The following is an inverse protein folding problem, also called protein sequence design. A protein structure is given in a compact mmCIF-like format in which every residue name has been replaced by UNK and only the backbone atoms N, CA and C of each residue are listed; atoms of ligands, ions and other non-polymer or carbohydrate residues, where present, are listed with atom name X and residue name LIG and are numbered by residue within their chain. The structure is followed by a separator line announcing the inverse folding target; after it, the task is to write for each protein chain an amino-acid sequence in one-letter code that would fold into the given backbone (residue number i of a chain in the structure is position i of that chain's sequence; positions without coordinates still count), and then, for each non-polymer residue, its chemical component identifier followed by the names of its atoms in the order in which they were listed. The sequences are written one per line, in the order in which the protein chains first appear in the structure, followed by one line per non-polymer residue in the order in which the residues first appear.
data_IF_468371071784
#
_entry.id   IF_468371071784
#
_cell.length_a   1.000
_cell.length_b   1.000
_cell.length_c   1.000
_cell.angle_alpha   90.00
_cell.angle_beta   90.00
_cell.angle_gamma   90.00
#
_symmetry.space_group_name_H-M   'P 1'
#
loop_
_entity.id
_entity.type
_entity.pdbx_description
1 polymer ?
#
# COMPACT_ATOMS: atom_id res chain seq x y z
N UNK A 1 14.23 37.29 -31.09
CA UNK A 1 15.19 35.97 -30.92
C UNK A 1 15.10 36.52 -29.21
N UNK A 2 15.12 37.04 -28.86
CA UNK A 2 15.25 36.76 -27.02
C UNK A 2 14.04 36.99 -26.31
N UNK A 3 12.69 36.91 -26.94
CA UNK A 3 11.51 36.76 -26.58
C UNK A 3 10.54 35.27 -27.11
N UNK A 4 11.56 35.08 -28.28
CA UNK A 4 11.06 33.58 -28.55
C UNK A 4 12.06 32.44 -28.20
N UNK A 5 13.23 32.84 -27.41
CA UNK A 5 14.11 31.76 -27.06
C UNK A 5 13.32 31.75 -25.57
N UNK A 6 13.14 32.50 -24.72
CA UNK A 6 12.13 32.68 -23.38
C UNK A 6 10.26 31.78 -23.64
N UNK A 7 9.85 31.95 -24.67
CA UNK A 7 8.67 31.35 -25.20
C UNK A 7 8.35 29.58 -25.49
N UNK A 8 10.19 29.34 -25.98
CA UNK A 8 10.34 28.20 -26.25
C UNK A 8 10.55 27.52 -25.07
N UNK A 9 11.43 28.10 -24.15
CA UNK A 9 11.75 27.42 -22.97
C UNK A 9 10.67 27.38 -21.50
N UNK A 10 9.36 28.13 -21.93
CA UNK A 10 8.34 28.01 -20.95
C UNK A 10 7.24 26.82 -22.27
N UNK A 11 7.07 26.78 -23.33
CA UNK A 11 6.46 25.85 -24.43
C UNK A 11 7.05 24.04 -23.81
N UNK A 12 8.62 24.13 -23.76
CA UNK A 12 9.20 23.10 -23.60
C UNK A 12 9.16 22.60 -21.81
N UNK A 13 9.07 23.43 -20.85
CA UNK A 13 9.05 23.26 -19.57
C UNK A 13 7.57 22.61 -19.11
N UNK A 14 6.46 23.30 -20.21
CA UNK A 14 4.89 22.99 -20.02
C UNK A 14 4.56 21.95 -20.45
N UNK A 15 5.71 21.12 -21.74
CA UNK A 15 5.42 19.40 -22.55
C UNK A 15 5.94 18.77 -21.51
N UNK A 16 7.43 19.22 -20.92
CA UNK A 16 7.74 18.06 -20.00
C UNK A 16 7.38 17.99 -19.05
N UNK A 17 6.58 18.82 -18.35
CA UNK A 17 5.75 19.12 -16.89
C UNK A 17 4.41 18.06 -17.36
N UNK A 18 3.79 17.83 -18.52
CA UNK A 18 2.83 17.39 -19.20
C UNK A 18 3.49 15.68 -19.29
N UNK A 19 4.07 15.29 -19.36
CA UNK A 19 4.52 14.43 -20.12
C UNK A 19 4.89 13.98 -18.36
N UNK A 20 5.58 14.26 -17.92
CA UNK A 20 5.60 13.81 -16.59
C UNK A 20 4.73 13.57 -15.70
N UNK A 21 3.51 14.12 -15.69
CA UNK A 21 1.89 14.38 -15.26
C UNK A 21 1.28 12.91 -15.95
N UNK A 22 1.26 12.56 -16.83
CA UNK A 22 1.09 11.71 -18.22
C UNK A 22 1.78 10.64 -17.27
N UNK A 23 2.96 10.46 -17.22
CA UNK A 23 3.79 9.32 -16.62
C UNK A 23 3.52 8.93 -15.14
N UNK A 24 3.48 9.84 -14.22
CA UNK A 24 2.84 9.90 -13.29
C UNK A 24 1.25 8.93 -12.85
N UNK A 25 0.37 9.29 -14.02
CA UNK A 25 -0.92 8.62 -14.03
C UNK A 25 -1.02 7.58 -14.41
N UNK A 26 -0.03 7.01 -15.31
CA UNK A 26 -0.41 6.19 -16.18
C UNK A 26 -0.04 5.00 -14.65
N UNK A 27 1.20 5.90 -14.42
CA UNK A 27 2.13 4.55 -13.29
C UNK A 27 1.75 4.26 -11.79
N UNK A 28 0.65 5.26 -11.35
CA UNK A 28 0.08 5.41 -10.17
C UNK A 28 -1.37 4.92 -10.45
N UNK A 29 -1.84 4.69 -11.75
CA UNK A 29 -3.14 3.20 -12.08
C UNK A 29 -2.45 1.69 -10.92
N UNK A 30 -1.35 1.61 -10.73
CA UNK A 30 -1.20 0.52 -10.29
C UNK A 30 -1.95 0.49 -8.34
N UNK A 31 -1.57 1.57 -7.84
CA UNK A 31 -1.88 2.16 -6.54
C UNK A 31 -3.60 2.31 -6.71
N UNK A 32 -3.93 2.71 -7.31
CA UNK A 32 -5.71 2.61 -7.31
C UNK A 32 -6.16 0.98 -7.46
N UNK A 33 -5.55 0.43 -8.89
CA UNK A 33 -5.80 -1.11 -9.09
C UNK A 33 -5.94 -1.62 -7.23
N UNK A 34 -4.78 -1.34 -6.49
CA UNK A 34 -4.37 -2.37 -5.54
C UNK A 34 -5.12 -1.99 -4.25
N UNK A 35 -5.88 -0.06 -4.04
CA UNK A 35 -6.80 0.54 -3.79
C UNK A 35 -7.98 -0.68 -4.13
N UNK A 36 -8.54 -0.37 -5.33
CA UNK A 36 -9.74 -0.88 -5.29
C UNK A 36 -9.86 -2.44 -5.36
N UNK A 37 -8.93 -3.57 -5.51
CA UNK A 37 -9.20 -4.73 -4.77
C UNK A 37 -9.14 -4.96 -3.36
N UNK A 38 -8.54 -4.07 -2.97
CA UNK A 38 -8.93 -4.01 -0.63
C UNK A 38 -9.96 -3.78 -0.91
N UNK A 39 -10.46 -2.71 -1.34
CA UNK A 39 -12.52 -2.17 -1.56
C UNK A 39 -13.10 -3.29 -1.48
N UNK A 40 -13.39 -3.69 -2.50
CA UNK A 40 -14.26 -4.22 -3.79
C UNK A 40 -14.74 -5.42 -2.84
N UNK A 41 -13.56 -6.45 -2.38
CA UNK A 41 -13.89 -7.39 -1.38
C UNK A 41 -15.10 -7.30 -0.38
N UNK A 42 -15.04 -5.94 0.03
CA UNK A 42 -15.72 -5.74 1.05
C UNK A 42 -17.17 -5.44 1.14
N UNK A 43 -18.01 -5.16 -0.16
CA UNK A 43 -19.45 -4.80 -0.71
C UNK A 43 -19.85 -6.39 -1.74
N UNK A 44 -18.46 -7.07 -2.02
CA UNK A 44 -18.73 -8.69 -2.52
C UNK A 44 -19.26 -9.56 -1.74
N UNK A 45 -18.57 -9.86 -0.77
CA UNK A 45 -18.28 -10.99 0.56
C UNK A 45 -19.84 -10.97 0.91
N UNK A 46 -20.64 -10.61 1.44
CA UNK A 46 -22.00 -10.74 1.92
C UNK A 46 -22.82 -11.42 0.40
N UNK A 47 -22.72 -10.72 -0.49
CA UNK A 47 -23.14 -11.44 -2.10
C UNK A 47 -22.82 -12.79 -1.91
N UNK A 48 -21.64 -12.90 -2.37
CA UNK A 48 -20.67 -14.21 -2.61
C UNK A 48 -21.09 -15.25 -1.30
N UNK A 49 -21.36 -15.14 -0.05
CA UNK A 49 -21.81 -15.71 0.86
C UNK A 49 -22.99 -16.33 0.57
N UNK A 50 -24.24 -15.69 0.35
CA UNK A 50 -25.50 -15.81 0.13
C UNK A 50 -25.12 -16.28 -1.40
N UNK A 51 -24.47 -16.37 -2.52
CA UNK A 51 -24.58 -16.80 -3.48
C UNK A 51 -24.19 -18.49 -3.42
N UNK A 52 -23.10 -18.86 -3.02
CA UNK A 52 -22.50 -19.68 -2.77
C UNK A 52 -23.02 -20.55 -1.31
N UNK A 53 -23.77 -19.94 -0.54
CA UNK A 53 -23.74 -20.47 0.72
C UNK A 53 -22.51 -20.87 1.81
N UNK A 54 -22.09 -19.85 1.67
CA UNK A 54 -20.59 -20.59 2.58
C UNK A 54 -20.48 -20.24 4.08
N UNK A 55 -19.88 -20.72 4.44
CA UNK A 55 -19.40 -19.99 6.00
C UNK A 55 -18.04 -19.13 5.86
N UNK A 56 -17.83 -18.43 7.66
CA UNK A 56 -17.27 -17.70 7.56
C UNK A 56 -15.69 -18.46 7.20
N UNK A 57 -15.16 -19.56 7.50
CA UNK A 57 -13.98 -19.98 7.10
C UNK A 57 -13.15 -19.91 5.52
N UNK A 58 -14.77 -19.62 4.82
CA UNK A 58 -14.35 -19.61 3.52
C UNK A 58 -14.52 -18.36 2.99
N UNK A 59 -15.34 -17.52 3.35
CA UNK A 59 -15.33 -16.16 3.10
C UNK A 59 -13.77 -15.61 3.64
N UNK A 60 -13.57 -15.97 4.63
CA UNK A 60 -11.58 -15.48 5.43
C UNK A 60 -10.49 -16.17 4.60
N UNK A 61 -10.58 -17.38 3.60
CA UNK A 61 -10.13 -17.67 2.77
C UNK A 61 -10.41 -16.94 1.65
N UNK A 62 -11.51 -16.16 0.89
CA UNK A 62 -11.52 -15.89 -0.16
C UNK A 62 -11.10 -14.19 0.03
N UNK A 63 -11.23 -13.49 0.81
CA UNK A 63 -10.28 -12.43 1.23
C UNK A 63 -8.89 -12.33 1.24
N UNK A 64 -8.60 -13.60 1.94
CA UNK A 64 -6.97 -13.70 2.29
C UNK A 64 -5.90 -13.96 1.34
N UNK A 65 -6.56 -15.35 0.43
CA UNK A 65 -5.98 -15.73 -0.68
C UNK A 65 -5.21 -14.95 -1.59
N UNK A 66 -5.81 -13.66 -1.85
CA UNK A 66 -5.40 -12.72 -2.78
C UNK A 66 -3.77 -12.13 -1.81
N UNK A 67 -3.60 -11.74 -0.34
CA UNK A 67 -2.53 -11.03 -0.02
C UNK A 67 -1.43 -12.22 -0.05
N UNK A 68 -1.89 -14.09 0.20
CA UNK A 68 -1.11 -15.21 -0.49
C UNK A 68 -0.23 -14.89 -2.06
N UNK A 69 -1.14 -14.75 -2.62
CA UNK A 69 -0.24 -14.47 -4.02
C UNK A 69 0.55 -13.39 -3.89
N UNK A 70 0.09 -12.25 -3.27
CA UNK A 70 0.40 -11.12 -3.00
C UNK A 70 1.93 -11.24 -2.38
N UNK A 71 2.36 -11.82 -1.23
CA UNK A 71 3.38 -12.08 -1.30
C UNK A 71 4.37 -12.73 -2.24
N UNK A 72 3.66 -14.02 -2.70
CA UNK A 72 4.40 -14.36 -3.63
C UNK A 72 4.94 -13.40 -4.68
N UNK A 73 4.15 -12.63 -5.56
CA UNK A 73 4.78 -11.71 -6.56
C UNK A 73 5.40 -10.74 -5.84
N UNK A 74 5.40 -9.84 -4.90
CA UNK A 74 6.56 -9.29 -3.85
C UNK A 74 7.65 -10.43 -4.24
N UNK A 75 7.76 -11.29 -3.34
CA UNK A 75 8.66 -12.20 -4.12
C UNK A 75 9.78 -11.90 -5.12
N UNK A 76 9.04 -11.79 -6.13
CA UNK A 76 9.12 -12.46 -7.25
C UNK A 76 9.60 -10.66 -8.46
N UNK A 77 8.71 -9.95 -7.65
CA UNK A 77 8.93 -8.77 -8.11
C UNK A 77 10.45 -8.43 -8.86
N UNK A 78 11.40 -7.92 -7.87
CA UNK A 78 12.60 -7.89 -7.74
C UNK A 78 13.59 -8.66 -8.75
N UNK A 79 13.21 -10.17 -8.78
CA UNK A 79 14.18 -10.66 -10.02
C UNK A 79 13.67 -9.93 -11.55
N UNK A 80 12.02 -10.07 -11.46
CA UNK A 80 11.12 -9.41 -12.84
C UNK A 80 12.03 -9.01 -13.13
N UNK A 81 11.81 -7.00 -12.17
CA UNK A 81 12.08 -5.83 -12.87
C UNK A 81 13.33 -6.07 -13.14
N UNK A 82 14.78 -6.60 -12.73
CA UNK A 82 16.14 -6.69 -12.85
C UNK A 82 16.15 -7.62 -14.85
N UNK A 83 15.40 -8.43 -14.67
CA UNK A 83 15.45 -9.21 -15.87
C UNK A 83 14.98 -8.67 -16.99
N UNK A 84 13.87 -8.17 -16.88
CA UNK A 84 12.55 -7.30 -17.85
C UNK A 84 12.80 -5.85 -18.09
N UNK A 85 12.88 -5.45 -17.08
CA UNK A 85 12.97 -3.80 -16.42
C UNK A 85 11.60 -3.74 -16.22
N UNK A 86 11.35 -2.52 -15.71
CA UNK A 86 9.88 -1.84 -14.84
C UNK A 86 8.71 -2.41 -15.48
N UNK A 87 8.96 -1.19 -16.78
CA UNK A 87 7.83 -1.16 -17.50
C UNK A 87 7.00 -2.76 -18.39
N UNK A 88 8.08 -3.63 -18.31
CA UNK A 88 7.42 -4.83 -19.22
C UNK A 88 6.91 -5.65 -17.82
N UNK A 89 7.38 -5.35 -16.89
CA UNK A 89 6.83 -5.98 -15.39
C UNK A 89 5.72 -5.63 -15.08
N UNK A 90 5.21 -4.37 -14.77
CA UNK A 90 4.10 -3.39 -14.76
C UNK A 90 2.72 -3.91 -15.92
N UNK A 91 3.63 -3.91 -17.08
CA UNK A 91 2.55 -4.61 -18.24
C UNK A 91 2.17 -5.75 -18.03
N UNK A 92 2.94 -6.93 -17.64
CA UNK A 92 2.12 -8.31 -17.43
C UNK A 92 1.80 -8.43 -16.16
N UNK A 93 2.00 -7.49 -15.03
CA UNK A 93 1.15 -7.34 -13.68
C UNK A 93 -0.49 -6.72 -14.25
N UNK A 94 -0.56 -5.90 -14.98
CA UNK A 94 -1.49 -5.12 -15.54
C UNK A 94 -2.87 -6.30 -16.37
N UNK A 95 -1.68 -7.40 -17.18
CA UNK A 95 -2.21 -8.41 -17.93
C UNK A 95 -2.82 -9.07 -17.00
N UNK A 96 -2.64 -9.52 -15.93
CA UNK A 96 -2.39 -10.30 -14.98
C UNK A 96 -3.86 -10.40 -13.88
N UNK A 97 -3.83 -8.61 -13.48
CA UNK A 97 -4.95 -7.81 -13.06
C UNK A 97 -6.35 -8.68 -13.84
N UNK A 98 -6.25 -7.72 -15.25
CA UNK A 98 -7.34 -8.21 -16.49
C UNK A 98 -7.94 -9.92 -16.00
N UNK A 99 -7.31 -10.75 -16.21
CA UNK A 99 -7.11 -12.47 -16.45
C UNK A 99 -8.06 -12.59 -14.57
N UNK A 100 -7.06 -11.88 -13.57
CA UNK A 100 -7.66 -12.38 -12.48
C UNK A 100 -9.16 -11.29 -12.32
N UNK A 101 -9.33 -10.40 -12.83
CA UNK A 101 -9.99 -9.42 -12.53
C UNK A 101 -11.55 -10.37 -13.05
N UNK A 102 -11.28 -10.49 -14.48
CA UNK A 102 -12.52 -11.39 -15.47
C UNK A 102 -12.94 -12.95 -14.55
N UNK A 103 -12.04 -13.69 -13.96
CA UNK A 103 -11.51 -15.02 -13.80
C UNK A 103 -12.46 -14.97 -12.26
N UNK A 104 -12.32 -13.79 -11.58
CA UNK A 104 -13.07 -13.54 -10.23
C UNK A 104 -14.57 -13.18 -10.49
N UNK A 105 -15.02 -12.77 -11.34
CA UNK A 105 -15.69 -12.04 -11.89
C UNK A 105 -17.27 -13.51 -12.79
N UNK A 106 -16.72 -14.35 -13.28
CA UNK A 106 -17.28 -15.20 -14.03
C UNK A 106 -16.69 -17.11 -13.11
N UNK A 107 -16.55 -16.33 -11.94
CA UNK A 107 -16.44 -17.38 -10.88
C UNK A 107 -17.72 -17.90 -10.15
N UNK A 108 -17.73 -19.79 -10.70
CA UNK A 108 -18.80 -20.37 -10.31
C UNK A 108 -18.99 -21.20 -9.40
N UNK A 109 -17.99 -21.51 -8.64
CA UNK A 109 -17.31 -21.78 -7.08
C UNK A 109 -16.45 -21.45 -6.11
N UNK A 110 -16.78 -21.49 -5.49
CA UNK A 110 -15.65 -20.77 -4.17
C UNK A 110 -14.18 -21.35 -4.34
N UNK A 111 -13.72 -22.50 -4.60
CA UNK A 111 -12.24 -22.64 -5.11
C UNK A 111 -12.08 -22.20 -6.39
N UNK A 112 -12.52 -22.05 -7.16
CA UNK A 112 -12.32 -21.08 -8.39
C UNK A 112 -12.15 -19.37 -7.95
N UNK A 113 -12.59 -18.64 -7.77
CA UNK A 113 -12.64 -17.34 -6.87
C UNK A 113 -11.78 -17.34 -6.00
N UNK A 114 -11.01 -18.49 -5.43
CA UNK A 114 -9.84 -18.58 -4.44
C UNK A 114 -8.82 -18.51 -5.59
N UNK A 115 -8.73 -19.45 -6.31
CA UNK A 115 -8.02 -19.17 -7.19
C UNK A 115 -7.74 -18.40 -8.06
N UNK A 116 -8.36 -17.59 -8.48
CA UNK A 116 -8.34 -16.62 -9.57
C UNK A 116 -7.99 -15.35 -8.56
N UNK A 117 -8.70 -15.25 -7.28
CA UNK A 117 -7.78 -14.34 -6.45
C UNK A 117 -6.39 -14.41 -5.85
N UNK A 118 -6.20 -15.68 -5.98
CA UNK A 118 -4.62 -15.86 -5.68
C UNK A 118 -3.55 -15.20 -7.07
N UNK A 119 -4.03 -15.84 -8.24
CA UNK A 119 -3.95 -15.17 -9.18
C UNK A 119 -3.96 -13.39 -9.50
N UNK A 120 -5.18 -13.24 -8.96
CA UNK A 120 -5.19 -11.15 -8.66
C UNK A 120 -3.47 -11.10 -8.06
N UNK A 121 -3.52 -11.69 -6.95
CA UNK A 121 -2.67 -11.19 -5.77
C UNK A 121 -1.27 -11.12 -6.23
N UNK A 122 -0.98 -12.08 -7.34
CA UNK A 122 0.14 -12.18 -7.76
C UNK A 122 0.48 -10.29 -8.79
N UNK A 123 -0.12 -10.40 -9.32
CA UNK A 123 -0.20 -9.02 -9.88
C UNK A 123 -0.48 -7.69 -8.66
N UNK A 124 -0.82 -7.84 -7.80
CA UNK A 124 -1.29 -7.12 -7.01
C UNK A 124 0.35 -6.75 -5.80
N UNK A 125 0.75 -8.33 -5.61
CA UNK A 125 2.57 -8.06 -4.97
C UNK A 125 3.80 -7.36 -5.83
N UNK A 126 3.21 -7.94 -7.73
CA UNK A 126 4.38 -7.41 -7.84
C UNK A 126 4.26 -5.73 -8.49
N UNK A 127 2.95 -5.13 -8.98
CA UNK A 127 2.95 -3.77 -9.00
C UNK A 127 3.03 -2.83 -7.41
N UNK A 128 2.97 -3.48 -6.31
CA UNK A 128 3.19 -2.82 -5.61
C UNK A 128 4.62 -2.47 -5.37
N UNK A 129 5.42 -3.24 -5.83
CA UNK A 129 6.62 -3.27 -5.57
C UNK A 129 7.01 -1.95 -6.83
N UNK A 130 6.84 -2.32 -7.91
CA UNK A 130 7.67 -2.11 -9.23
C UNK A 130 7.14 -0.57 -9.09
N UNK A 131 5.37 -0.07 -9.08
CA UNK A 131 5.23 1.14 -9.60
C UNK A 131 5.71 2.26 -8.93
N UNK A 132 6.05 2.00 -7.41
CA UNK A 132 6.93 3.13 -6.98
C UNK A 132 8.23 2.97 -7.05
N UNK A 133 8.91 1.97 -7.58
CA UNK A 133 10.14 2.32 -7.68
C UNK A 133 10.24 2.67 -9.44
N UNK A 134 9.00 2.49 -10.20
CA UNK A 134 9.46 2.85 -11.67
C UNK A 134 9.03 4.92 -11.75
N UNK A 135 8.01 5.31 -10.74
CA UNK A 135 8.30 6.37 -10.27
C UNK A 135 9.03 7.27 -9.88
N UNK A 136 9.80 6.46 -9.34
CA UNK A 136 11.28 7.21 -8.33
C UNK A 136 12.04 7.18 -9.41
N UNK A 137 12.42 6.76 -10.18
CA UNK A 137 13.08 6.44 -11.57
C UNK A 137 12.99 6.97 -12.42
N UNK A 138 11.50 7.67 -13.56
CA UNK A 138 11.30 8.19 -13.88
C UNK A 138 11.43 10.46 -13.56
N UNK A 139 10.73 9.94 -12.03
CA UNK A 139 10.77 11.38 -11.34
C UNK A 139 11.75 12.67 -11.62
N UNK A 140 11.89 13.37 -12.24
CA UNK A 140 12.91 14.31 -11.42
C UNK A 140 12.71 14.80 -9.88
N UNK A 141 14.40 15.03 -9.52
CA UNK A 141 14.16 14.16 -8.15
C UNK A 141 13.75 15.61 -7.39
N UNK A 142 13.27 17.25 -7.61
CA UNK A 142 12.33 18.12 -7.02
C UNK A 142 10.91 17.67 -6.76
N UNK A 143 10.11 16.96 -7.63
CA UNK A 143 8.90 16.44 -8.18
C UNK A 143 9.06 14.89 -7.54
N UNK A 144 9.69 14.35 -7.32
CA UNK A 144 9.98 12.62 -6.71
C UNK A 144 9.15 12.20 -5.45
N UNK A 145 8.94 13.12 -4.53
CA UNK A 145 8.43 12.66 -3.42
C UNK A 145 6.77 13.02 -3.41
N UNK A 146 6.24 14.12 -4.60
CA UNK A 146 5.22 14.45 -5.00
C UNK A 146 4.37 13.47 -5.92
N UNK A 147 5.35 12.72 -6.86
CA UNK A 147 4.61 11.47 -7.34
C UNK A 147 4.60 10.21 -6.23
N UNK A 148 5.20 10.02 -5.14
CA UNK A 148 5.32 8.96 -4.99
C UNK A 148 4.07 9.32 -3.76
N UNK A 149 3.82 10.48 -3.14
CA UNK A 149 2.64 10.41 -2.21
C UNK A 149 1.36 10.62 -3.11
N UNK A 150 1.02 10.83 -4.67
CA UNK A 150 0.06 10.83 -5.35
C UNK A 150 0.04 9.20 -5.79
N UNK A 151 0.95 8.40 -5.96
CA UNK A 151 0.41 6.61 -5.62
C UNK A 151 0.03 6.42 -4.88
N UNK A 152 0.33 6.87 -3.61
CA UNK A 152 -0.89 6.64 -2.02
C UNK A 152 -1.72 7.11 -1.75
N UNK A 153 -2.13 8.29 -2.53
CA UNK A 153 -3.50 8.62 -2.45
C UNK A 153 -4.39 8.08 -3.70
N UNK A 154 -3.75 7.37 -4.49
CA UNK A 154 -4.25 6.87 -5.83
C UNK A 154 -4.43 5.37 -5.09
N UNK A 155 -3.96 4.41 -4.10
CA UNK A 155 -4.41 3.53 -3.04
C UNK A 155 -6.03 3.78 -2.40
N UNK A 156 -5.71 5.27 -1.33
CA UNK A 156 -6.55 5.38 -0.84
C UNK A 156 -8.24 5.51 -1.81
N UNK A 157 -7.60 6.67 -2.81
CA UNK A 157 -9.40 6.78 -3.95
C UNK A 157 -9.28 5.56 -4.29
N UNK A 158 -8.59 4.66 -4.44
CA UNK A 158 -8.85 3.54 -5.54
C UNK A 158 -10.12 2.44 -4.24
N UNK A 159 -9.78 2.48 -2.80
CA UNK A 159 -10.42 1.99 -2.04
C UNK A 159 -11.84 2.63 -1.77
N UNK A 160 -11.86 4.02 -2.13
CA UNK A 160 -12.70 5.02 -1.94
C UNK A 160 -13.82 4.60 -3.26
N UNK A 161 -13.32 4.46 -4.53
CA UNK A 161 -13.83 4.39 -5.61
C UNK A 161 -14.48 2.87 -5.63
N UNK A 162 -13.80 2.22 -5.37
CA UNK A 162 -14.37 0.38 -5.09
C UNK A 162 -15.98 -0.08 -3.98
N UNK A 163 -15.46 1.24 -2.92
CA UNK A 163 -16.81 1.46 -1.98
C UNK A 163 -17.96 1.89 -2.84
N UNK A 164 -17.63 2.64 -3.83
CA UNK A 164 -19.03 3.33 -4.53
C UNK A 164 -19.25 2.66 -5.25
N UNK A 165 -18.45 1.64 -6.02
CA UNK A 165 -19.00 0.62 -7.14
C UNK A 165 -19.90 -0.10 -6.10
N UNK A 166 -19.47 -0.62 -5.02
CA UNK A 166 -20.33 -1.83 -4.22
C UNK A 166 -21.08 -1.30 -3.58
N UNK A 167 -21.58 0.23 -3.45
CA UNK A 167 -23.09 0.51 -3.05
C UNK A 167 -23.58 0.63 -4.47
N UNK A 168 -22.93 0.90 -5.61
CA UNK A 168 -23.87 1.09 -7.23
C UNK A 168 -24.09 -0.04 -7.31
N UNK A 169 -23.41 -1.58 -6.98
CA UNK A 169 -23.39 -2.85 -7.75
C UNK A 169 -24.72 -3.89 -6.18
N UNK A 170 -25.29 -2.97 -5.05
CA UNK A 170 -25.61 -3.73 -4.24
C UNK A 170 -26.93 -4.26 -5.08
N UNK A 171 -26.91 -5.40 -5.42
CA UNK A 171 -28.53 -6.35 -5.62
C UNK A 171 -27.63 -7.33 -5.99
N UNK A 172 -28.67 -8.28 -6.11
CA UNK A 172 -28.49 -10.48 -6.70
C UNK A 172 -27.55 -10.05 -7.78
N UNK A 173 -26.20 -10.89 -7.21
CA UNK A 173 -25.29 -11.01 -8.68
C UNK A 173 -24.75 -9.81 -9.02
N UNK A 174 -24.83 -8.48 -8.53
CA UNK A 174 -23.76 -7.42 -8.63
C UNK A 174 -22.02 -7.87 -7.88
N UNK A 175 -22.01 -8.58 -7.03
CA UNK A 175 -21.09 -8.86 -6.90
C UNK A 175 -20.10 -9.28 -8.17
N UNK A 176 -20.35 -9.89 -9.20
CA UNK A 176 -19.96 -10.05 -10.17
C UNK A 176 -19.02 -8.77 -11.29
N UNK A 177 -19.96 -7.92 -11.16
CA UNK A 177 -19.60 -6.41 -11.77
C UNK A 177 -18.38 -5.71 -10.87
N UNK A 178 -19.17 -5.71 -9.42
CA UNK A 178 -17.43 -5.52 -8.51
C UNK A 178 -16.74 -5.52 -8.47
N UNK A 179 -16.35 -7.11 -8.66
CA UNK A 179 -14.88 -7.73 -8.84
C UNK A 179 -14.59 -7.34 -10.12
N UNK A 180 -15.52 -7.76 -11.17
CA UNK A 180 -14.84 -7.34 -12.64
C UNK A 180 -14.61 -5.87 -13.07
N UNK A 181 -15.30 -4.81 -12.27
CA UNK A 181 -14.68 -3.48 -12.84
C UNK A 181 -13.21 -3.39 -12.94
N UNK A 182 -12.68 -4.12 -12.18
CA UNK A 182 -11.01 -3.94 -11.68
C UNK A 182 -10.36 -4.23 -13.55
N UNK A 183 -10.92 -4.75 -14.11
CA UNK A 183 -10.20 -5.06 -15.40
C UNK A 183 -10.15 -3.86 -16.25
N UNK A 184 -11.27 -2.81 -15.94
CA UNK A 184 -11.30 -1.55 -16.86
C UNK A 184 -9.74 -0.61 -16.35
N UNK A 185 -9.56 -0.11 -15.45
CA UNK A 185 -8.62 0.68 -15.10
C UNK A 185 -7.13 -0.44 -15.18
N UNK A 186 -7.23 -1.38 -15.44
CA UNK A 186 -6.13 -2.16 -15.40
C UNK A 186 -5.82 -2.38 -17.24
N UNK A 187 -6.97 -2.64 -17.76
CA UNK A 187 -6.41 -2.05 -19.67
C UNK A 187 -6.01 -0.56 -19.08
N UNK A 188 -6.86 0.23 -19.13
CA UNK A 188 -5.97 1.39 -19.01
C UNK A 188 -4.56 1.58 -18.74
N UNK A 189 -3.94 0.58 -17.62
CA UNK A 189 -2.86 0.74 -17.33
C UNK A 189 -1.61 -0.01 -18.40
N UNK A 190 -2.45 -0.99 -18.47
CA UNK A 190 -1.46 -1.62 -19.99
C UNK A 190 -0.97 -0.94 -21.29
N UNK A 191 -2.55 -0.35 -21.80
CA UNK A 191 -2.21 0.55 -23.08
C UNK A 191 -1.78 1.63 -22.57
N UNK A 192 -2.12 2.09 -21.55
CA UNK A 192 -0.93 3.41 -20.98
C UNK A 192 0.67 3.15 -21.07
N UNK A 193 0.94 1.65 -20.11
CA UNK A 193 2.51 1.36 -20.35
C UNK A 193 3.10 1.25 -21.77
N UNK A 194 2.19 1.11 -22.59
CA UNK A 194 3.10 1.07 -24.17
C UNK A 194 3.67 2.33 -24.69
N UNK A 195 2.88 3.21 -23.64
CA UNK A 195 3.34 4.59 -24.41
C UNK A 195 4.54 4.84 -23.17
N UNK A 196 4.82 4.74 -22.41
CA UNK A 196 6.26 5.06 -21.41
C UNK A 196 7.41 4.46 -21.85
N UNK A 197 8.33 5.48 -21.72
CA UNK A 197 9.29 5.14 -21.58
C UNK A 197 9.97 3.80 -20.87
N UNK A 198 11.18 3.08 -20.92
CA UNK A 198 11.78 2.40 -20.27
C UNK A 198 12.03 3.20 -18.68
N UNK A 199 12.65 2.81 -17.58
CA UNK A 199 13.38 3.57 -16.60
C UNK A 199 15.03 3.25 -17.22
N UNK A 200 15.58 4.58 -17.52
CA UNK A 200 16.40 4.79 -17.73
C UNK A 200 18.01 4.67 -17.03
N UNK A 201 17.79 3.99 -15.11
CA UNK A 201 18.31 3.19 -14.51
C UNK A 201 18.31 1.80 -14.81
N UNK A 202 17.41 1.37 -15.45
CA UNK A 202 17.46 -0.29 -15.99
C UNK A 202 17.92 -0.16 -17.10
N UNK A 203 18.03 0.30 -17.98
CA UNK A 203 18.61 0.69 -19.58
C UNK A 203 20.42 0.99 -19.06
N UNK A 204 20.55 1.58 -18.35
CA UNK A 204 21.82 2.28 -18.23
C UNK A 204 23.01 0.44 -17.22
N UNK A 205 22.46 0.14 -16.19
CA UNK A 205 22.28 -1.49 -15.74
C UNK A 205 22.52 -2.55 -17.08
N UNK A 206 21.71 -2.63 -17.61
CA UNK A 206 21.65 -3.38 -18.73
C UNK A 206 22.99 -2.92 -19.59
N UNK A 207 23.79 -2.50 -19.51
CA UNK A 207 24.84 -1.79 -20.68
C UNK A 207 24.44 -0.86 -21.98
N UNK A 208 23.30 -0.88 -21.81
CA UNK A 208 22.23 0.68 -23.22
C UNK A 208 22.34 1.75 -22.65
N UNK A 209 23.59 2.20 -22.40
CA UNK A 209 24.00 4.01 -21.91
C UNK A 209 23.44 5.03 -22.89
N UNK A 210 23.53 4.33 -24.58
CA UNK A 210 22.69 5.54 -25.57
C UNK A 210 21.67 5.55 -25.25
N UNK A 211 20.72 4.45 -25.16
CA UNK A 211 19.38 4.54 -24.98
C UNK A 211 18.80 4.94 -23.67
N UNK A 212 19.81 4.74 -22.46
CA UNK A 212 19.45 5.59 -20.84
C UNK A 212 19.87 7.03 -21.23
N UNK A 213 20.72 7.18 -21.75
CA UNK A 213 20.58 8.93 -22.20
C UNK A 213 19.53 9.32 -22.93
N UNK A 214 19.58 8.89 -23.95
CA UNK A 214 18.32 9.63 -24.96
C UNK A 214 17.13 9.60 -24.16
N UNK A 215 16.51 8.54 -23.09
CA UNK A 215 14.89 8.92 -21.93
C UNK A 215 15.57 9.78 -21.39
N UNK A 216 16.41 10.08 -21.14
CA UNK A 216 16.96 10.75 -19.58
C UNK A 216 16.71 12.40 -20.26
N UNK A 217 17.25 12.70 -21.49
CA UNK A 217 17.75 13.83 -22.49
C UNK A 217 16.30 14.12 -22.50
N UNK A 218 15.04 13.11 -22.78
CA UNK A 218 13.48 13.46 -23.47
C UNK A 218 12.93 14.01 -21.44
N UNK A 219 13.11 13.33 -20.84
CA UNK A 219 12.87 13.61 -19.23
C UNK A 219 13.72 15.01 -18.73
N UNK A 220 14.28 15.21 -18.16
CA UNK A 220 15.15 16.24 -17.65
C UNK A 220 15.08 17.50 -18.90
N UNK A 221 15.85 16.98 -20.16
CA UNK A 221 15.99 18.56 -21.52
C UNK A 221 17.47 19.19 -21.13
N UNK A 222 17.73 18.64 -20.10
CA UNK A 222 19.16 19.26 -19.71
C UNK A 222 20.57 18.58 -19.52
N UNK A 223 21.19 18.68 -20.50
CA UNK A 223 22.60 17.80 -20.90
C UNK A 223 23.05 17.68 -19.87
N UNK A 224 23.77 18.93 -18.79
CA UNK A 224 24.64 18.78 -17.72
C UNK A 224 23.56 17.92 -16.65
N UNK A 225 22.59 18.23 -16.09
CA UNK A 225 21.80 16.78 -15.81
C UNK A 225 21.83 15.58 -15.81
N UNK A 226 21.75 15.40 -16.91
CA UNK A 226 21.70 14.26 -17.64
C UNK A 226 22.93 13.47 -17.44
N UNK A 227 23.68 14.31 -17.79
CA UNK A 227 25.54 13.53 -17.74
C UNK A 227 25.61 13.55 -16.34
N UNK A 228 25.37 14.61 -15.43
CA UNK A 228 25.61 14.53 -13.73
C UNK A 228 24.91 13.04 -13.13
N UNK A 229 23.51 12.75 -13.83
CA UNK A 229 22.79 11.63 -13.61
C UNK A 229 23.27 10.48 -13.88
N UNK A 230 24.07 10.35 -14.79
CA UNK A 230 24.71 9.18 -16.11
C UNK A 230 25.63 8.64 -15.07
N UNK A 231 26.67 9.59 -14.35
CA UNK A 231 27.40 9.27 -13.70
C UNK A 231 27.50 8.97 -12.42
N UNK A 232 26.23 9.34 -11.90
CA UNK A 232 25.76 9.11 -10.49
C UNK A 232 25.07 7.10 -10.62
N UNK A 233 24.59 7.14 -12.01
CA UNK A 233 23.98 5.53 -11.86
C UNK A 233 25.02 4.61 -12.30
N UNK A 234 25.83 5.25 -12.67
CA UNK A 234 27.31 4.15 -12.82
C UNK A 234 27.66 3.80 -11.77
N UNK A 235 28.13 4.86 -11.02
CA UNK A 235 28.37 4.64 -9.55
C UNK A 235 27.98 3.71 -8.64
N UNK A 236 26.58 4.04 -8.80
CA UNK A 236 25.85 2.84 -7.98
C UNK A 236 25.35 1.50 -9.10
N UNK A 237 26.00 1.36 -9.66
CA UNK A 237 25.95 0.51 -10.46
C UNK A 237 26.89 -0.94 -9.95
N UNK A 238 28.21 -0.36 -9.96
CA UNK A 238 29.28 -0.95 -9.31
C UNK A 238 28.96 -1.51 -7.83
N UNK A 239 28.11 -0.80 -7.00
CA UNK A 239 27.60 -1.15 -5.58
C UNK A 239 26.48 -2.46 -5.38
N UNK A 240 26.05 -2.91 -6.36
CA UNK A 240 25.05 -3.34 -6.40
C UNK A 240 25.23 -4.96 -6.75
N UNK A 241 25.35 -5.62 -5.58
CA UNK A 241 25.09 -7.09 -5.17
C UNK A 241 24.72 -8.11 -3.82
N UNK A 242 25.21 -7.03 -2.64
CA UNK A 242 25.33 -7.64 -1.86
C UNK A 242 24.10 -7.98 -0.25
N UNK A 243 22.94 -7.66 -0.88
CA UNK A 243 22.01 -7.35 -0.05
C UNK A 243 21.46 -8.42 0.94
N UNK A 244 21.74 -9.98 -0.08
CA UNK A 244 21.77 -11.34 0.72
C UNK A 244 22.77 -11.77 1.21
N UNK A 245 23.85 -11.57 1.07
CA UNK A 245 25.70 -11.64 1.64
C UNK A 245 25.95 -10.95 2.70
N UNK A 246 25.09 -9.59 2.95
CA UNK A 246 25.06 -8.34 3.94
C UNK A 246 24.44 -9.25 5.14
N UNK A 247 23.69 -9.79 5.10
CA UNK A 247 22.20 -10.05 5.78
C UNK A 247 22.62 -11.75 6.26
N UNK A 248 23.28 -12.60 6.16
CA UNK A 248 24.70 -13.35 6.12
C UNK A 248 25.79 -13.13 7.09
N UNK A 249 26.51 -12.17 6.85
CA UNK A 249 27.31 -11.74 7.07
C UNK A 249 27.57 -10.90 8.44
N UNK A 250 26.43 -9.68 8.04
CA UNK A 250 26.21 -8.73 9.13
C UNK A 250 24.97 -8.82 10.46
N UNK A 251 25.41 -8.41 11.40
CA UNK A 251 24.46 -8.46 12.66
C UNK A 251 23.64 -7.45 12.68
N UNK A 252 24.04 -6.20 12.19
CA UNK A 252 23.34 -4.64 12.39
C UNK A 252 22.37 -5.20 11.32
N UNK A 253 23.22 -5.30 10.19
CA UNK A 253 21.84 -5.28 8.80
C UNK A 253 20.41 -6.22 9.22
N UNK A 254 20.80 -6.96 9.89
CA UNK A 254 19.61 -8.25 10.66
C UNK A 254 18.83 -7.51 11.10
N UNK A 255 19.37 -6.59 12.01
CA UNK A 255 18.78 -6.05 13.04
C UNK A 255 17.68 -4.93 12.62
N UNK A 256 18.47 -4.24 11.45
CA UNK A 256 17.85 -3.52 10.93
C UNK A 256 16.43 -4.24 10.01
N UNK A 257 16.79 -5.20 9.14
CA UNK A 257 16.15 -5.76 8.40
C UNK A 257 14.69 -6.65 9.05
N UNK A 258 15.07 -6.95 10.57
CA UNK A 258 14.61 -7.04 11.52
C UNK A 258 13.24 -6.25 11.99
N UNK A 259 13.85 -5.09 12.18
CA UNK A 259 12.66 -3.97 12.54
C UNK A 259 12.02 -3.35 11.37
N UNK A 260 12.21 -3.13 10.17
CA UNK A 260 11.48 -3.09 9.01
C UNK A 260 10.01 -4.39 9.02
N UNK A 261 10.89 -5.50 9.16
CA UNK A 261 9.87 -6.57 9.61
C UNK A 261 8.51 -6.31 10.57
N UNK A 262 9.36 -6.39 12.38
CA UNK A 262 8.53 -5.63 12.91
C UNK A 262 7.68 -4.62 12.66
N UNK A 263 7.92 -3.17 12.10
CA UNK A 263 7.16 -2.42 11.39
C UNK A 263 5.73 -2.64 10.49
N UNK A 264 6.35 -3.73 9.99
CA UNK A 264 4.71 -4.36 8.81
C UNK A 264 3.76 -5.18 9.37
N UNK A 265 4.56 -5.73 10.15
CA UNK A 265 3.56 -6.88 11.30
C UNK A 265 2.62 -5.86 12.05
N UNK A 266 3.31 -4.36 12.98
CA UNK A 266 2.36 -3.59 13.80
C UNK A 266 1.53 -2.75 12.68
N UNK A 267 1.96 -2.66 11.51
CA UNK A 267 0.72 -1.99 10.49
C UNK A 267 -0.59 -2.92 10.63
N UNK A 268 -0.21 -4.20 10.62
CA UNK A 268 -1.33 -4.75 9.96
C UNK A 268 -2.22 -5.36 11.33
N UNK A 269 -1.28 -5.47 12.45
CA UNK A 269 -1.94 -6.16 13.42
C UNK A 269 -2.39 -5.17 13.97
N UNK A 270 -3.05 -3.67 13.85
CA UNK A 270 -3.78 -2.51 13.96
C UNK A 270 -5.18 -2.89 13.97
N UNK A 271 -6.03 -3.59 12.71
CA UNK A 271 -7.01 -3.98 12.30
C UNK A 271 -7.42 -3.21 12.01
N UNK A 272 -6.42 -2.24 11.14
CA UNK A 272 -6.78 -1.73 9.69
C UNK A 272 -7.72 -2.04 8.68
N UNK A 273 -7.09 -3.29 8.32
CA UNK A 273 -7.16 -3.81 6.92
C UNK A 273 -8.91 -5.20 7.41
N UNK A 274 -8.67 -5.57 8.79
CA UNK A 274 -10.12 -6.16 8.82
C UNK A 274 -11.42 -5.08 8.54
N UNK A 275 -10.97 -3.61 9.40
CA UNK A 275 -12.03 -2.58 8.86
C UNK A 275 -12.65 -1.93 7.45
N UNK A 276 -11.30 -2.66 6.70
CA UNK A 276 -11.55 -2.39 5.09
C UNK A 276 -12.53 -3.24 4.52
N UNK A 277 -11.91 -5.02 4.96
CA UNK A 277 -12.57 -6.15 3.86
C UNK A 277 -13.66 -6.35 4.98
N UNK A 278 -13.81 -5.89 5.99
CA UNK A 278 -15.17 -6.55 6.58
C UNK A 278 -16.09 -5.21 7.23
N UNK A 279 -15.99 -4.23 6.59
CA UNK A 279 -16.59 -2.93 6.70
C UNK A 279 -18.03 -2.88 6.98
N UNK A 280 -18.99 -3.53 5.88
CA UNK A 280 -20.51 -3.81 5.80
C UNK A 280 -20.98 -4.64 6.89
N UNK A 281 -20.19 -6.08 7.43
CA UNK A 281 -20.23 -7.02 8.34
C UNK A 281 -20.10 -6.22 9.50
N UNK A 282 -19.43 -5.22 10.09
CA UNK A 282 -19.07 -4.51 11.18
C UNK A 282 -19.98 -3.86 11.53
N UNK A 283 -20.71 -2.82 10.50
CA UNK A 283 -21.79 -1.89 10.14
C UNK A 283 -22.70 -2.48 10.80
N UNK A 284 -22.91 -4.29 10.32
CA UNK A 284 -24.55 -4.59 10.39
C UNK A 284 -24.07 -5.51 12.32
N UNK A 285 -23.39 -5.80 12.45
CA UNK A 285 -22.85 -5.98 13.87
C UNK A 285 -23.30 -4.87 15.00
N UNK A 286 -23.08 -3.28 14.17
CA UNK A 286 -23.49 -2.59 14.89
C UNK A 286 -24.92 -1.79 15.04
N UNK A 287 -25.30 -2.62 14.46
CA UNK A 287 -26.92 -2.37 14.17
C UNK A 287 -27.71 -2.43 13.13
N UNK A 288 -26.52 -1.56 11.59
CA UNK A 288 -27.04 -1.39 10.73
C UNK A 288 -27.81 -2.09 9.68
N UNK A 289 -29.11 -2.65 10.24
CA UNK A 289 -30.20 -3.83 9.56
C UNK A 289 -29.77 -3.35 8.18
N UNK A 290 -30.42 -2.44 7.35
CA UNK A 290 -30.08 -2.53 5.89
C UNK A 290 -28.78 -2.54 5.17
N UNK A 291 -29.19 -3.49 4.23
CA UNK A 291 -27.79 -3.37 3.12
C UNK A 291 -27.39 -1.81 2.33
N UNK A 292 -28.21 -1.29 2.13
CA UNK A 292 -27.95 0.28 1.83
C UNK A 292 -27.45 1.25 2.76
N UNK A 293 -27.84 1.18 3.84
CA UNK A 293 -27.22 1.68 5.25
C UNK A 293 -25.61 1.20 5.34
N UNK A 294 -25.21 -0.11 4.85
CA UNK A 294 -23.99 -0.79 5.54
C UNK A 294 -23.02 0.07 4.15
N UNK A 295 -23.85 -0.25 2.96
CA UNK A 295 -22.71 0.09 2.21
C UNK A 295 -22.48 1.57 1.92
N UNK A 296 -23.61 2.54 2.29
CA UNK A 296 -22.67 3.77 2.06
C UNK A 296 -22.13 4.35 3.36
N UNK A 297 -22.41 3.16 4.55
CA UNK A 297 -21.46 3.74 5.64
C UNK A 297 -20.02 3.87 5.57
N UNK A 298 -19.42 2.27 4.74
CA UNK A 298 -18.34 1.97 4.14
C UNK A 298 -18.14 3.21 3.02
N UNK A 299 -18.87 3.70 2.13
CA UNK A 299 -18.72 4.42 1.38
C UNK A 299 -18.04 6.21 2.27
N UNK A 300 -18.58 6.34 3.44
CA UNK A 300 -18.01 7.14 4.05
C UNK A 300 -16.79 6.98 5.10
N UNK A 301 -16.75 5.64 5.38
CA UNK A 301 -15.59 5.44 5.85
C UNK A 301 -14.17 5.50 4.38
N UNK A 302 -14.17 4.94 3.61
CA UNK A 302 -13.44 5.62 2.40
C UNK A 302 -13.08 7.29 1.88
N UNK A 303 -14.44 7.47 1.97
CA UNK A 303 -14.27 9.25 2.24
C UNK A 303 -13.26 9.75 3.24
N UNK A 304 -13.81 9.57 4.01
CA UNK A 304 -13.02 10.33 5.10
C UNK A 304 -11.49 9.82 5.38
N UNK A 305 -11.22 8.50 5.22
CA UNK A 305 -10.03 7.82 5.10
C UNK A 305 -8.99 8.46 3.72
N UNK A 306 -9.72 9.03 2.57
CA UNK A 306 -9.14 9.62 1.42
C UNK A 306 -8.62 11.13 1.80
N UNK A 307 -9.94 11.81 2.87
CA UNK A 307 -9.32 12.81 2.88
C UNK A 307 -8.36 12.98 4.43
N UNK A 308 -8.50 11.99 4.64
CA UNK A 308 -7.45 12.08 6.01
C UNK A 308 -6.00 12.32 5.45
N UNK A 309 -5.95 10.93 5.00
CA UNK A 309 -5.07 10.68 3.78
C UNK A 309 -3.93 12.10 2.83
N UNK A 310 -5.03 12.48 2.38
CA UNK A 310 -4.44 14.12 1.49
C UNK A 310 -4.05 15.13 2.83
N UNK A 311 -4.45 15.16 3.80
CA UNK A 311 -3.97 15.99 5.08
C UNK A 311 -2.79 15.46 5.34
N UNK A 312 -2.57 13.90 5.61
CA UNK A 312 -1.30 13.22 6.03
C UNK A 312 -0.38 13.68 4.73
N UNK A 313 -0.62 13.60 3.97
CA UNK A 313 0.77 14.03 2.96
C UNK A 313 1.85 15.10 3.15
N UNK A 314 0.62 16.31 3.49
CA UNK A 314 1.16 17.39 3.99
C UNK A 314 1.65 17.90 5.29
N UNK A 315 1.37 17.20 6.29
CA UNK A 315 1.67 17.16 7.76
C UNK A 315 2.91 16.22 8.14
N UNK A 316 3.06 15.04 7.23
CA UNK A 316 4.02 14.32 7.73
C UNK A 316 5.36 14.58 7.58
N UNK A 317 6.42 15.51 7.17
CA UNK A 317 7.51 16.16 7.07
C UNK A 317 7.40 16.99 8.12
N UNK A 318 6.53 17.38 8.56
CA UNK A 318 6.18 18.91 9.70
C UNK A 318 6.56 18.26 11.42
N UNK A 319 6.05 16.97 11.38
CA UNK A 319 5.47 16.11 12.82
C UNK A 319 7.02 15.05 13.38
N UNK A 320 7.34 14.26 12.44
CA UNK A 320 8.32 12.97 12.58
C UNK A 320 8.04 12.25 12.74
N UNK A 321 8.34 11.37 11.98
CA UNK A 321 8.06 9.48 12.15
C UNK A 321 7.23 8.44 13.67
N UNK A 322 8.43 8.75 14.77
CA UNK A 322 7.86 8.35 15.99
C UNK A 322 6.65 8.91 16.63
N UNK A 323 6.53 10.33 16.80
CA UNK A 323 5.63 10.68 17.25
C UNK A 323 4.18 10.70 16.59
N UNK A 324 4.39 10.19 15.60
CA UNK A 324 2.96 9.91 14.32
C UNK A 324 2.26 9.06 14.64
N UNK A 325 3.29 7.60 15.06
CA UNK A 325 3.10 6.39 15.10
C UNK A 325 2.46 6.40 16.75
N UNK A 326 2.99 7.04 17.22
CA UNK A 326 2.58 7.15 18.81
C UNK A 326 1.85 7.65 18.80
N UNK A 327 1.15 8.88 18.67
CA UNK A 327 -0.66 9.31 18.48
C UNK A 327 -1.17 8.53 17.82
N UNK A 328 -0.88 7.48 16.94
CA UNK A 328 -1.65 7.03 15.94
C UNK A 328 -2.48 5.91 16.80
N UNK A 329 -0.96 4.93 17.31
CA UNK A 329 -1.70 3.82 18.06
C UNK A 329 -2.39 3.65 19.36
N UNK A 330 -2.49 5.14 19.91
CA UNK A 330 -3.34 5.86 20.91
C UNK A 330 -4.36 5.35 20.53
N UNK A 331 -4.85 6.52 19.30
CA UNK A 331 -5.62 6.66 18.95
C UNK A 331 -6.33 5.35 18.52
N UNK A 332 -5.85 5.06 17.89
CA UNK A 332 -6.66 3.50 17.54
C UNK A 332 -6.89 2.78 18.43
N UNK A 333 -5.72 2.48 19.32
CA UNK A 333 -6.29 1.77 20.52
C UNK A 333 -7.48 1.78 21.59
N UNK A 334 -7.46 3.59 21.72
CA UNK A 334 -8.66 3.71 22.55
C UNK A 334 -9.71 3.85 21.06
N UNK A 335 -9.99 3.94 20.14
CA UNK A 335 -11.38 3.45 19.33
C UNK A 335 -11.72 2.15 19.63
N UNK A 336 -11.00 1.34 19.19
CA UNK A 336 -10.79 0.06 19.40
C UNK A 336 -11.50 -0.62 21.14
N UNK A 337 -11.07 0.01 21.97
CA UNK A 337 -11.44 -0.19 23.66
C UNK A 337 -12.74 0.43 23.37
N UNK A 338 -13.19 1.55 22.84
CA UNK A 338 -14.18 2.12 23.69
C UNK A 338 -15.26 1.48 22.37
N UNK A 339 -15.07 0.76 21.48
CA UNK A 339 -15.97 -0.28 20.40
C UNK A 339 -16.29 -1.16 21.20
N UNK A 340 -15.39 -2.25 21.89
CA UNK A 340 -15.71 -3.27 22.58
C UNK A 340 -16.40 -2.71 23.89
N UNK A 341 -16.08 -1.72 24.37
CA UNK A 341 -17.15 -1.06 25.42
C UNK A 341 -18.24 -1.17 25.21
N UNK A 342 -18.62 -0.49 24.05
CA UNK A 342 -19.79 -0.22 23.28
C UNK A 342 -20.73 -1.58 22.86
N UNK A 343 -20.11 -2.21 22.43
CA UNK A 343 -20.28 -4.06 22.27
C UNK A 343 -20.72 -4.67 23.51
N UNK A 344 -19.98 -4.53 24.31
CA UNK A 344 -20.47 -5.28 26.02
C UNK A 344 -21.54 -4.78 26.79
N UNK A 345 -21.85 -3.35 26.43
CA UNK A 345 -23.02 -2.45 26.87
C UNK A 345 -24.23 -2.71 26.39
N UNK A 346 -24.31 -3.45 25.06
CA UNK A 346 -25.60 -3.60 24.21
C UNK A 346 -25.85 -2.65 23.20
N UNK A 347 -24.49 -2.40 22.39
CA UNK A 347 -24.68 -1.54 20.96
C UNK A 347 -25.96 -1.52 20.53
N UNK A 348 -26.37 -2.31 20.50
CA UNK A 348 -27.57 -2.76 19.21
C UNK A 348 -28.91 -1.81 19.81
N UNK A 349 -29.10 -2.03 21.27
CA UNK A 349 -30.29 -1.46 21.90
C UNK A 349 -30.52 0.06 21.86
N UNK A 350 -30.23 0.58 21.36
CA UNK A 350 -30.08 2.09 21.42
C UNK A 350 -28.90 3.14 20.49
N UNK A 351 -29.89 3.57 19.10
CA UNK A 351 -29.26 4.29 17.94
C UNK A 351 -28.24 5.38 18.80
N UNK A 352 -28.30 5.64 19.46
CA UNK A 352 -26.92 6.65 20.00
C UNK A 352 -25.59 6.02 20.13
N UNK A 353 -25.86 5.03 20.23
CA UNK A 353 -24.53 3.96 20.60
C UNK A 353 -23.96 3.61 19.15
N UNK A 354 -24.81 3.10 18.23
CA UNK A 354 -24.63 2.87 17.06
C UNK A 354 -24.01 3.89 16.52
N UNK A 355 -24.69 5.00 16.27
CA UNK A 355 -23.64 6.32 15.73
C UNK A 355 -22.07 6.75 16.53
N UNK A 356 -21.63 6.33 17.80
CA UNK A 356 -21.01 6.26 18.23
C UNK A 356 -20.03 5.60 18.16
N UNK A 357 -20.76 4.50 17.27
CA UNK A 357 -19.58 3.52 17.14
C UNK A 357 -18.96 3.81 15.59
N UNK A 358 -19.82 4.09 14.47
CA UNK A 358 -19.64 4.53 13.80
C UNK A 358 -18.55 5.97 13.28
N UNK A 359 -18.75 6.86 14.63
CA UNK A 359 -18.20 7.70 15.03
C UNK A 359 -16.52 7.36 15.21
N UNK A 360 -16.63 6.08 16.22
CA UNK A 360 -15.21 5.27 16.74
C UNK A 360 -14.46 4.91 15.29
N UNK A 361 -15.10 3.78 14.39
CA UNK A 361 -14.81 3.65 13.25
C UNK A 361 -14.37 4.80 12.39
N UNK A 362 -14.71 5.54 12.13
CA UNK A 362 -14.35 7.44 11.30
C UNK A 362 -12.83 7.55 12.20
N UNK A 363 -13.16 7.85 13.59
CA UNK A 363 -11.41 8.11 13.61
C UNK A 363 -10.75 7.51 13.71
N UNK A 364 -10.97 5.99 14.21
CA UNK A 364 -9.98 5.05 14.01
C UNK A 364 -9.59 4.76 12.53
N UNK A 365 -10.11 5.18 11.42
CA UNK A 365 -9.45 5.19 9.72
C UNK A 365 -8.49 6.48 9.91
N UNK A 366 -9.07 7.71 10.51
CA UNK A 366 -8.32 8.72 9.71
C UNK A 366 -6.86 8.44 10.72
N UNK A 367 -7.38 8.08 12.39
CA UNK A 367 -5.93 8.19 12.86
C UNK A 367 -4.94 7.11 12.17
N UNK A 368 -5.71 5.70 11.47
CA UNK A 368 -4.54 4.90 10.55
C UNK A 368 -3.94 5.38 9.49
N UNK A 369 -5.08 6.11 8.45
CA UNK A 369 -4.35 7.39 7.11
C UNK A 369 -3.09 7.81 7.66
N UNK A 370 -3.64 8.90 8.66
CA UNK A 370 -2.31 9.65 9.30
C UNK A 370 -1.10 9.84 10.01
N UNK A 371 -1.41 7.91 10.15
CA UNK A 371 -0.16 7.47 10.91
C UNK A 371 0.91 6.59 10.59
N UNK A 372 -0.18 5.11 11.03
CA UNK A 372 0.61 4.01 10.61
C UNK A 372 0.94 3.41 9.16
N UNK A 373 -0.22 3.90 8.39
CA UNK A 373 -0.80 3.72 6.49
C UNK A 373 0.84 4.63 6.44
N UNK A 374 1.13 5.98 6.32
CA UNK A 374 2.36 5.71 5.69
C UNK A 374 3.53 5.87 6.05
N UNK A 375 3.60 5.95 7.36
CA UNK A 375 4.73 5.87 8.14
C UNK A 375 5.65 4.64 8.58
N UNK A 376 5.13 3.60 8.32
CA UNK A 376 5.40 2.28 8.58
C UNK A 376 6.26 1.79 7.25
N UNK A 377 5.64 2.92 6.05
CA UNK A 377 6.41 2.25 4.56
C UNK A 377 7.86 3.41 4.43
N UNK A 378 7.74 4.55 5.08
CA UNK A 378 8.43 5.28 5.04
C UNK A 378 9.59 4.67 5.77
N UNK A 379 9.47 4.65 7.46
CA UNK A 379 10.42 3.82 8.32
C UNK A 379 10.90 2.95 6.91
N UNK A 380 10.90 1.71 6.54
CA UNK A 380 11.04 0.60 6.22
C UNK A 380 11.85 1.16 5.40
N UNK A 381 11.76 1.93 4.62
CA UNK A 381 12.56 2.45 3.25
C UNK A 381 14.37 3.51 4.12
N UNK A 382 13.36 3.99 5.06
CA UNK A 382 15.06 4.91 6.02
C UNK A 382 15.53 4.48 6.59
N UNK A 383 15.39 3.24 7.53
CA UNK A 383 16.37 2.37 8.43
C UNK A 383 17.20 1.46 7.74
N UNK A 384 16.99 0.79 6.31
CA UNK A 384 17.59 0.19 5.51
C UNK A 384 18.82 0.90 5.03
N UNK A 385 20.28 0.35 5.31
CA UNK A 385 21.50 0.65 4.96
C UNK A 385 20.93 0.54 3.10
N UNK A 386 21.50 1.61 2.48
CA UNK A 386 21.75 1.77 0.95
C UNK A 386 22.57 0.48 0.72
N UNK A 387 23.50 -0.21 1.10
CA UNK A 387 23.62 -1.69 0.75
C UNK A 387 22.79 -2.60 0.86
N UNK A 388 21.78 -2.93 0.55
CA UNK A 388 21.12 -4.37 0.66
C UNK A 388 19.50 -4.01 1.01
N UNK A 389 19.27 -2.38 1.00
CA UNK A 389 17.99 -1.78 1.15
C UNK A 389 16.78 -2.70 0.49
N UNK A 390 17.22 -2.88 -0.85
CA UNK A 390 15.89 -3.85 -1.75
C UNK A 390 15.57 -5.10 -0.89
N UNK A 391 16.81 -5.53 -0.56
CA UNK A 391 16.48 -7.04 0.00
C UNK A 391 15.47 -6.74 1.57
N UNK A 392 15.90 -6.00 1.82
CA UNK A 392 15.38 -5.72 3.42
C UNK A 392 14.43 -4.68 3.46
N UNK A 393 13.87 -3.70 2.03
CA UNK A 393 12.11 -3.56 1.93
C UNK A 393 11.63 -5.00 1.99
N UNK A 394 12.24 -5.81 0.84
CA UNK A 394 11.16 -6.94 0.16
C UNK A 394 11.03 -8.01 1.08
N UNK A 395 12.10 -8.20 2.14
CA UNK A 395 11.68 -8.70 3.22
C UNK A 395 10.26 -8.29 3.97
N UNK A 396 10.41 -6.89 4.78
CA UNK A 396 9.32 -5.85 4.74
C UNK A 396 8.07 -6.11 4.27
N UNK A 397 8.33 -5.87 3.13
CA UNK A 397 7.07 -5.80 2.23
C UNK A 397 6.21 -7.69 2.00
N UNK A 398 7.27 -8.64 2.08
CA UNK A 398 6.70 -10.03 2.65
C UNK A 398 5.89 -10.27 3.30
N UNK A 399 6.50 -9.75 4.60
CA UNK A 399 5.86 -9.74 6.32
C UNK A 399 4.49 -8.47 6.03
N UNK A 400 4.34 -7.71 5.30
CA UNK A 400 3.12 -7.13 5.33
C UNK A 400 2.52 -8.10 4.66
N UNK A 401 2.76 -8.86 4.07
CA UNK A 401 1.64 -9.55 2.75
C UNK A 401 0.97 -10.87 4.13
N UNK A 402 2.12 -11.47 4.39
CA UNK A 402 1.90 -12.66 4.85
C UNK A 402 1.47 -11.81 6.41
N UNK A 403 1.44 -11.06 7.40
CA UNK A 403 0.71 -10.52 8.32
C UNK A 403 -0.63 -10.25 7.89
N UNK A 404 -1.21 -9.55 6.43
CA UNK A 404 -2.10 -9.39 6.22
C UNK A 404 -2.84 -10.49 6.05
N UNK A 405 -2.33 -11.48 5.61
CA UNK A 405 -2.66 -12.81 4.99
C UNK A 405 -3.42 -13.65 6.31
N UNK A 406 -2.71 -13.37 7.32
CA UNK A 406 -2.88 -14.44 8.76
C UNK A 406 -4.41 -13.48 9.68
N UNK A 407 -4.35 -12.08 9.54
CA UNK A 407 -5.22 -11.19 9.85
C UNK A 407 -6.54 -12.01 8.86
N UNK A 408 -6.57 -11.34 7.64
CA UNK A 408 -7.60 -12.25 6.35
C UNK A 408 -7.90 -13.57 7.25
N UNK A 409 -7.31 -14.39 7.65
CA UNK A 409 -7.78 -15.70 7.67
C UNK A 409 -8.33 -16.40 9.30
N UNK A 410 -8.13 -15.06 10.16
CA UNK A 410 -8.58 -15.15 11.43
C UNK A 410 -9.98 -13.80 12.02
N UNK A 411 -9.87 -13.31 11.45
CA UNK A 411 -10.95 -12.15 12.09
C UNK A 411 -12.26 -12.74 11.88
N UNK A 412 -12.63 -13.25 11.47
CA UNK A 412 -14.41 -14.00 11.49
C UNK A 412 -14.15 -14.76 12.56
N UNK A 413 -13.43 -15.97 12.46
CA UNK A 413 -13.21 -16.75 13.29
C UNK A 413 -12.66 -16.41 15.19
N UNK A 414 -12.38 -15.16 14.82
CA UNK A 414 -12.02 -14.52 16.02
C UNK A 414 -13.06 -13.87 16.63
N UNK A 415 -14.11 -13.14 15.85
CA UNK A 415 -15.61 -12.85 16.36
C UNK A 415 -16.18 -13.89 17.05
N UNK A 416 -15.81 -15.03 16.07
CA UNK A 416 -16.78 -16.52 16.40
C UNK A 416 -16.89 -16.48 17.87
N UNK A 417 -15.37 -16.82 17.99
CA UNK A 417 -14.79 -17.75 19.55
C UNK A 417 -14.82 -16.52 20.50
N UNK A 418 -14.56 -15.41 20.29
CA UNK A 418 -13.79 -14.34 21.53
C UNK A 418 -15.43 -13.61 21.35
N UNK A 419 -16.18 -13.27 20.60
CA UNK A 419 -17.46 -12.54 20.68
C UNK A 419 -16.47 -10.98 20.38
N UNK A 420 -17.92 -10.02 19.36
CA UNK A 420 -17.34 -9.12 19.64
C UNK A 420 -16.48 -7.97 20.39
N UNK A 421 -16.79 -7.95 21.68
CA UNK A 421 -16.32 -7.26 22.64
C UNK A 421 -14.95 -7.59 22.42
N UNK A 422 -14.85 -9.00 22.83
CA UNK A 422 -13.19 -9.24 23.13
C UNK A 422 -12.31 -8.86 22.20
N UNK A 423 -12.53 -9.51 20.81
CA UNK A 423 -12.06 -9.38 19.48
C UNK A 423 -11.96 -7.94 19.67
N UNK A 424 -12.65 -6.92 19.55
CA UNK A 424 -11.99 -5.37 19.94
C UNK A 424 -11.41 -4.86 20.75
N UNK A 425 -11.13 -5.41 22.04
CA UNK A 425 -10.48 -5.67 22.70
C UNK A 425 -8.83 -6.17 22.39
N UNK A 426 -9.36 -6.86 22.07
CA UNK A 426 -7.54 -8.06 21.74
C UNK A 426 -7.23 -6.80 20.77
N UNK A 427 -7.79 -6.33 19.60
CA UNK A 427 -7.01 -4.92 18.82
C UNK A 427 -6.41 -3.87 19.18
N UNK A 428 -7.27 -3.60 20.96
CA UNK A 428 -7.08 -2.24 21.41
C UNK A 428 -5.42 -2.53 22.24
N UNK A 429 -5.45 -3.66 23.09
CA UNK A 429 -4.61 -4.44 23.77
C UNK A 429 -2.94 -4.59 22.22
N UNK A 430 -3.52 -4.69 21.55
CA UNK A 430 -2.13 -5.38 20.71
C UNK A 430 -1.83 -3.53 20.01
N UNK A 431 -2.95 -2.70 20.24
CA UNK A 431 -2.21 -1.09 19.39
C UNK A 431 -1.81 -0.53 20.72
N UNK A 432 -1.90 -0.68 21.56
CA UNK A 432 -1.28 -0.36 23.11
C UNK A 432 0.55 -0.99 23.60
N UNK A 433 0.25 -2.09 23.14
CA UNK A 433 1.94 -2.84 22.48
C UNK A 433 2.50 -2.20 21.78
N UNK A 434 1.76 -1.97 20.81
CA UNK A 434 3.02 -1.54 19.93
C UNK A 434 2.80 -0.16 19.98
N UNK A 435 2.71 0.83 21.15
CA UNK A 435 3.08 2.05 21.68
C UNK A 435 4.29 1.74 22.34
N UNK A 436 4.44 0.46 22.91
CA UNK A 436 5.50 0.14 23.92
C UNK A 436 6.66 -0.22 23.20
N UNK A 437 6.15 -1.01 21.78
CA UNK A 437 7.86 -1.11 20.90
C UNK A 437 8.14 0.17 20.42
N UNK A 438 7.00 1.06 19.90
CA UNK A 438 7.61 2.58 19.30
C UNK A 438 8.42 2.88 19.95
N UNK A 439 7.98 3.22 21.34
CA UNK A 439 8.88 3.47 22.49
C UNK A 439 10.55 3.10 22.30
N UNK A 440 10.77 1.51 22.34
CA UNK A 440 11.96 1.19 22.96
C UNK A 440 12.45 0.95 21.57
N UNK A 441 11.95 0.84 20.13
CA UNK A 441 12.34 0.08 19.37
C UNK A 441 12.92 0.89 17.58
N UNK A 442 11.78 1.86 18.08
CA UNK A 442 11.55 2.78 16.63
C UNK A 442 12.19 4.09 16.77
N UNK A 443 13.50 4.63 16.17
CA UNK A 443 13.75 5.73 15.92
C UNK A 443 13.07 6.51 15.34
N UNK A 444 13.07 8.18 15.34
CA UNK A 444 13.09 8.94 14.82
C UNK A 444 14.25 9.45 13.75
N UNK A 445 13.56 9.33 12.54
CA UNK A 445 14.36 9.35 11.27
C UNK A 445 14.21 11.00 10.40
N UNK A 446 13.29 11.86 10.74
CA UNK A 446 13.03 12.70 10.39
C UNK A 446 14.48 14.01 10.59
N UNK A 447 14.54 14.37 9.20
CA UNK A 447 15.80 15.53 9.10
C UNK A 447 17.16 14.63 8.76
N UNK A 448 17.26 13.22 9.03
CA UNK A 448 18.54 12.83 9.12
C UNK A 448 18.54 12.42 8.59
N UNK A 449 20.43 11.88 7.49
CA UNK A 449 20.48 11.60 6.30
C UNK A 449 20.65 9.66 6.20
N UNK A 450 20.42 9.16 5.27
CA UNK A 450 20.06 7.90 5.11
C UNK A 450 21.74 7.47 5.28
N UNK A 451 22.49 8.28 4.85
CA UNK A 451 23.80 7.65 5.22
C UNK A 451 24.14 7.95 6.93
N UNK A 452 23.97 8.85 7.44
CA UNK A 452 24.19 8.99 9.25
C UNK A 452 23.79 7.76 9.61
N UNK A 453 22.25 7.47 9.09
CA UNK A 453 21.47 6.41 9.90
C UNK A 453 22.06 5.01 9.60
N UNK A 454 22.97 5.01 8.19
CA UNK A 454 23.26 3.62 7.91
C UNK A 454 25.11 3.51 8.76
N UNK A 455 25.26 5.00 8.94
CA UNK A 455 26.81 4.55 9.98
C UNK A 455 26.41 4.62 11.51
N UNK A 456 25.09 5.04 12.01
CA UNK A 456 24.99 4.34 13.15
C UNK A 456 24.66 3.21 13.48
N UNK A 457 23.98 2.61 12.40
CA UNK A 457 23.34 0.94 12.55
C UNK A 457 24.69 0.70 12.56
N UNK A 458 26.16 0.51 11.50
CA UNK A 458 27.03 -0.20 11.26
C UNK A 458 27.85 -0.18 12.41
N UNK A 459 27.62 1.24 12.91
CA UNK A 459 29.00 1.49 14.22
C UNK A 459 28.09 0.46 15.80
N UNK A 460 27.18 0.02 15.88
CA UNK A 460 26.55 -0.82 16.41
C UNK A 460 25.34 0.07 17.87
N UNK A 461 25.08 1.62 16.81
CA UNK A 461 24.23 2.13 17.96
C UNK A 461 22.83 1.00 18.32
N UNK A 462 21.99 1.52 19.47
CA UNK A 462 20.94 1.25 19.62
C UNK A 462 19.38 1.43 18.64
N UNK A 463 18.77 0.19 18.17
CA UNK A 463 18.02 0.75 17.15
C UNK A 463 16.96 1.76 16.57
N UNK A 464 16.64 2.45 18.57
CA UNK A 464 15.40 3.75 18.58
C UNK A 464 16.84 5.07 18.53
N UNK A 465 18.13 4.88 18.60
CA UNK A 465 18.70 5.99 18.51
C UNK A 465 19.59 5.88 16.99
N UNK A 466 19.11 5.56 16.07
CA UNK A 466 19.78 5.37 14.70
C UNK A 466 19.56 6.79 14.09
N UNK A 467 18.34 7.27 14.03
CA UNK A 467 18.38 9.14 14.07
C UNK A 467 18.93 10.38 14.99
N UNK A 468 19.58 9.52 16.13
CA UNK A 468 20.54 10.29 16.95
C UNK A 468 21.82 10.72 16.61
#
# INVERSE_FOLDING_TARGET
MASEADDASLLDSTQQRSTIYIIATIAALAGLLFGMDIGIISGALPWIKKTFHIGDVTQEFIVSSMMLGAASGATASGWLSRKFGRKVTLTVSGTVYILGAIGCALAVSPAMLIATRVVLGLAVGISSYIAPVYLSEIAPERIRGTLISFYQLMIMGGIFVAYLVDAGFNYPGGWRWMLGVIAIPAAIMVLGMYILPRSPRWLANNQRRDKARNVLMRLRQDEETVDAEMARIQQSTERNNEGWQLFREDRNFRRSVGLGMLLQFMQQFTGANVILYYAPHILKMAGYSSSNEQMWGTVLIGLVMTLATLIAITFVDRVGRKPLLYIGFTVMGACMALLGVLYAIGLQSHPLLQYGALGFLAIFVISYAMSAAPMVWILCSEIQPLKGRDFGVACSTVTNWLSNFVIGVTFLSLLNVLGNANTFWLYAALNFLFILFTLLLIPETKGVSLEQIENNLFDGNRLRALGE
#
